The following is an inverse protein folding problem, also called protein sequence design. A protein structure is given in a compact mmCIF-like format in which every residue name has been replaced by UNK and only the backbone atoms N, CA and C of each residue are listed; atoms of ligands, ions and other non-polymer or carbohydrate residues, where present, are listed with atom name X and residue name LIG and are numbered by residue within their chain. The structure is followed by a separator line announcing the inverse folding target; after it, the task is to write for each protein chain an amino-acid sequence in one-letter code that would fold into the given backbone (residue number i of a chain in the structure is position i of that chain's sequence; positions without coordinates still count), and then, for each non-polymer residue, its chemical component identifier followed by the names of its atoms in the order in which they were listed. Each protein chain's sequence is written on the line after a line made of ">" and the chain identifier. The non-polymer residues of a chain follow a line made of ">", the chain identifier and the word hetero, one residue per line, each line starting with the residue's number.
data_IF_272859906202
#
_entry.id   IF_272859906202
#
_cell.length_a   1.000
_cell.length_b   1.000
_cell.length_c   1.000
_cell.angle_alpha   90.00
_cell.angle_beta   90.00
_cell.angle_gamma   90.00
#
_symmetry.space_group_name_H-M   'P 1'
#
loop_
_entity.id
_entity.type
_entity.pdbx_description
1 polymer ?
#
# COMPACT_ATOMS: atom_id res chain seq x y z
N UNK A 1 19.62 -4.25 -13.42
CA UNK A 1 19.67 -3.43 -13.03
C UNK A 1 18.87 -2.47 -12.13
N UNK A 2 19.57 -1.78 -11.21
CA UNK A 2 19.26 -1.45 -10.05
C UNK A 2 18.35 -0.64 -9.74
N UNK A 3 17.01 -0.51 -9.13
CA UNK A 3 16.35 -0.26 -8.76
C UNK A 3 16.22 1.29 -7.84
N UNK A 4 16.95 2.13 -8.18
CA UNK A 4 17.13 3.54 -7.65
C UNK A 4 16.05 4.08 -7.04
N UNK A 5 15.91 4.72 -6.12
CA UNK A 5 14.77 5.53 -5.90
C UNK A 5 14.47 6.78 -6.29
N UNK A 6 15.30 7.31 -7.31
CA UNK A 6 14.92 8.43 -8.32
C UNK A 6 14.17 7.31 -9.97
N UNK A 7 14.44 6.66 -9.85
CA UNK A 7 13.69 5.60 -11.09
C UNK A 7 12.29 5.44 -10.13
N UNK A 8 11.95 5.08 -9.00
CA UNK A 8 11.05 4.41 -9.01
C UNK A 8 9.77 5.36 -8.30
N UNK A 9 10.71 6.84 -7.88
CA UNK A 9 9.44 8.38 -7.96
C UNK A 9 8.94 8.76 -9.20
N UNK A 10 9.99 8.29 -10.44
CA UNK A 10 10.03 8.77 -11.62
C UNK A 10 8.67 7.70 -12.35
N UNK A 11 8.78 6.23 -12.15
CA UNK A 11 7.84 5.78 -12.42
C UNK A 11 6.45 6.00 -11.87
N UNK A 12 6.44 5.94 -10.28
CA UNK A 12 5.17 6.29 -9.88
C UNK A 12 4.53 7.44 -10.28
N UNK A 13 5.30 8.70 -10.44
CA UNK A 13 4.76 9.88 -11.15
C UNK A 13 4.29 9.60 -12.03
N UNK A 14 4.03 8.73 -13.12
CA UNK A 14 3.63 7.99 -14.46
C UNK A 14 2.77 7.47 -14.23
N UNK A 15 2.20 6.66 -12.92
CA UNK A 15 1.61 5.48 -12.88
C UNK A 15 2.25 4.20 -13.26
N UNK A 16 3.42 3.69 -13.24
CA UNK A 16 4.14 2.81 -13.28
C UNK A 16 4.92 2.63 -11.81
N UNK A 17 4.81 1.13 -11.99
CA UNK A 17 5.06 0.61 -10.73
C UNK A 17 5.91 -0.94 -10.66
N UNK A 18 6.76 -1.23 -10.01
CA UNK A 18 7.35 -2.53 -10.40
C UNK A 18 6.89 -3.83 -9.79
N UNK A 19 7.61 -4.85 -10.22
CA UNK A 19 7.03 -6.21 -9.21
C UNK A 19 8.30 -7.18 -10.17
N UNK A 20 8.50 -7.88 -9.15
CA UNK A 20 9.46 -8.95 -9.68
C UNK A 20 8.46 -10.32 -10.42
N UNK A 21 8.84 -11.06 -11.49
CA UNK A 21 8.48 -11.80 -11.99
C UNK A 21 9.21 -13.38 -12.07
N UNK A 22 10.75 -13.32 -11.30
CA UNK A 22 11.41 -14.12 -10.54
C UNK A 22 12.67 -13.41 -10.08
N UNK A 23 13.53 -14.55 -9.54
CA UNK A 23 15.23 -14.30 -9.34
C UNK A 23 15.52 -12.98 -10.45
N UNK A 24 15.80 -11.79 -9.96
CA UNK A 24 16.77 -10.79 -10.71
C UNK A 24 15.96 -10.30 -11.90
N UNK A 25 15.00 -10.62 -12.01
CA UNK A 25 13.85 -10.14 -13.01
C UNK A 25 12.56 -8.98 -12.58
N UNK A 26 12.61 -8.09 -12.43
CA UNK A 26 11.61 -6.63 -12.40
C UNK A 26 11.36 -6.21 -13.85
N UNK A 27 10.06 -6.02 -13.83
CA UNK A 27 8.96 -5.13 -14.68
C UNK A 27 8.39 -4.79 -14.25
N UNK A 28 7.93 -4.09 -15.10
CA UNK A 28 7.60 -2.65 -15.00
C UNK A 28 5.91 -2.35 -15.37
N UNK A 29 4.93 -2.21 -14.24
CA UNK A 29 3.83 -2.53 -14.88
C UNK A 29 2.90 -0.97 -15.32
N UNK A 30 1.60 -0.88 -15.82
CA UNK A 30 0.54 0.07 -15.54
C UNK A 30 -0.14 -0.85 -16.52
N UNK A 31 -1.43 -1.36 -15.54
CA UNK A 31 -2.88 -2.55 -16.23
C UNK A 31 -3.81 -1.30 -16.25
N UNK A 32 -4.54 -1.52 -17.57
CA UNK A 32 -5.64 -1.44 -17.54
C UNK A 32 -7.27 -2.32 -17.93
N UNK A 33 -8.23 -2.45 -17.18
CA UNK A 33 -8.34 -1.50 -16.00
C UNK A 33 -7.39 -1.22 -14.96
N UNK A 34 -6.75 -0.03 -14.22
CA UNK A 34 -6.50 0.56 -12.90
C UNK A 34 -7.17 0.24 -11.53
N UNK A 35 -6.47 -0.43 -10.99
CA UNK A 35 -7.73 -0.19 -9.61
C UNK A 35 -7.28 1.05 -8.37
N UNK A 36 -8.18 1.11 -7.60
CA UNK A 36 -8.14 2.84 -7.02
C UNK A 36 -9.14 2.30 -5.37
N UNK A 37 -8.71 2.69 -4.88
CA UNK A 37 -9.64 2.39 -3.25
C UNK A 37 -10.12 3.98 -3.17
N UNK A 38 -11.07 4.98 -3.59
CA UNK A 38 -11.63 5.76 -2.95
C UNK A 38 -11.47 6.84 -2.05
N UNK A 39 -10.95 7.23 -1.37
CA UNK A 39 -10.93 7.50 -0.23
C UNK A 39 -11.89 8.13 0.74
N UNK A 40 -13.28 8.29 0.33
CA UNK A 40 -14.89 8.28 0.38
C UNK A 40 -15.12 7.18 0.52
N UNK A 41 -14.77 6.09 0.41
CA UNK A 41 -15.74 4.48 -0.05
C UNK A 41 -15.24 3.48 0.70
N UNK A 42 -14.16 3.82 1.32
CA UNK A 42 -13.29 2.49 2.31
C UNK A 42 -15.15 2.37 3.41
N UNK A 43 -15.18 0.74 2.71
CA UNK A 43 -16.31 -0.16 3.39
C UNK A 43 -15.67 -0.51 4.42
N UNK A 44 -16.29 -0.36 5.66
CA UNK A 44 -16.18 -0.65 6.84
C UNK A 44 -17.47 -1.42 7.27
N UNK A 45 -17.29 -2.87 7.26
CA UNK A 45 -18.44 -3.59 8.02
C UNK A 45 -18.95 -3.41 9.07
N UNK A 46 -20.00 -3.45 9.88
CA UNK A 46 -20.62 -3.20 11.05
C UNK A 46 -20.11 -3.85 12.26
N UNK A 47 -19.00 -5.20 11.78
CA UNK A 47 -18.13 -6.03 13.12
C UNK A 47 -16.75 -5.29 12.71
N UNK A 48 -16.58 -4.97 11.67
CA UNK A 48 -15.22 -3.79 11.69
C UNK A 48 -15.38 -2.74 12.37
N UNK A 49 -16.08 -2.00 12.15
CA UNK A 49 -16.32 -0.85 12.95
C UNK A 49 -16.29 -1.23 13.95
N UNK A 50 -17.09 -2.29 15.02
CA UNK A 50 -16.88 -1.93 16.16
C UNK A 50 -15.31 -2.73 16.37
N UNK A 51 -15.27 -3.67 15.80
CA UNK A 51 -13.70 -4.14 15.76
C UNK A 51 -11.88 -2.84 16.18
N UNK A 52 -12.55 -1.81 15.61
CA UNK A 52 -11.65 -0.78 15.38
C UNK A 52 -11.55 -0.01 16.72
N UNK A 53 -12.39 0.32 17.54
CA UNK A 53 -13.16 0.56 19.01
C UNK A 53 -12.50 -0.16 20.08
N UNK A 54 -12.47 -1.33 19.71
CA UNK A 54 -12.00 -2.67 20.68
C UNK A 54 -10.82 -2.23 21.56
N UNK A 55 -9.86 -1.59 21.09
CA UNK A 55 -8.34 -1.53 21.71
C UNK A 55 -7.70 -2.99 21.38
N UNK A 56 -7.91 -3.50 20.38
CA UNK A 56 -7.78 -4.84 20.58
C UNK A 56 -6.33 -4.40 19.75
N UNK A 57 -6.18 -3.43 18.77
CA UNK A 57 -4.92 -2.91 18.23
C UNK A 57 -4.24 -1.88 18.55
N UNK A 58 -2.76 -1.62 19.10
CA UNK A 58 -2.11 -1.05 18.52
C UNK A 58 -1.44 -0.41 17.33
N UNK A 59 -1.92 0.67 16.77
CA UNK A 59 -1.41 1.18 15.66
C UNK A 59 -0.91 1.94 15.65
N UNK A 60 0.60 1.77 14.79
CA UNK A 60 2.00 2.56 14.54
C UNK A 60 2.00 2.88 13.15
N UNK A 61 3.00 3.87 12.55
CA UNK A 61 3.18 4.31 11.24
C UNK A 61 5.23 4.26 11.71
N UNK A 62 5.23 3.66 10.28
CA UNK A 62 6.46 3.80 10.19
C UNK A 62 7.51 3.18 10.99
N UNK A 63 7.09 2.35 12.45
CA UNK A 63 7.94 2.40 13.15
C UNK A 63 8.89 0.66 13.07
N UNK A 64 8.21 -0.12 12.09
CA UNK A 64 8.65 -1.38 11.34
C UNK A 64 8.48 -1.49 10.32
N UNK A 65 8.97 -0.28 9.57
CA UNK A 65 9.34 -0.44 7.66
C UNK A 65 9.51 -2.30 7.46
N UNK A 66 11.06 -2.35 7.53
CA UNK A 66 11.57 -3.42 7.12
C UNK A 66 10.71 -4.71 7.48
N UNK A 67 10.18 -4.91 9.19
CA UNK A 67 9.19 -5.94 9.13
C UNK A 67 7.76 -6.32 8.49
N UNK A 68 7.19 -5.30 7.92
CA UNK A 68 6.29 -5.15 7.28
C UNK A 68 6.51 -5.56 5.85
N UNK A 69 7.47 -4.97 5.09
CA UNK A 69 7.76 -5.41 3.82
C UNK A 69 8.33 -7.11 3.94
N UNK A 70 9.13 -7.51 4.62
CA UNK A 70 9.61 -8.89 4.70
C UNK A 70 8.15 -9.29 5.38
N UNK A 71 7.44 -9.34 6.08
CA UNK A 71 6.07 -10.03 6.09
C UNK A 71 5.37 -9.86 5.18
N UNK A 72 4.94 -8.57 4.10
CA UNK A 72 4.43 -8.75 2.72
C UNK A 72 4.81 -10.00 1.86
N UNK A 73 6.65 -10.23 1.92
CA UNK A 73 7.08 -11.07 1.15
C UNK A 73 6.86 -12.67 1.45
N UNK A 74 6.74 -12.94 3.31
CA UNK A 74 7.07 -14.06 3.36
C UNK A 74 5.70 -15.35 3.22
N UNK A 75 6.21 -16.35 2.21
CA UNK A 75 4.60 -17.00 1.82
C UNK A 75 3.76 -17.17 2.57
N UNK A 76 2.57 -17.31 2.52
CA UNK A 76 1.47 -17.41 2.94
C UNK A 76 0.37 -18.44 2.28
N UNK A 77 -0.75 -18.93 2.71
CA UNK A 77 -1.88 -20.10 2.69
C UNK A 77 -2.61 -19.29 1.59
N UNK A 78 -2.52 -19.76 0.36
CA UNK A 78 -2.44 -19.12 -0.76
C UNK A 78 -1.90 -18.67 -2.07
N UNK A 79 -0.83 -18.29 -1.17
CA UNK A 79 0.26 -17.55 -2.07
C UNK A 79 1.65 -18.25 -1.22
N UNK A 80 2.06 -19.26 -2.14
CA UNK A 80 3.72 -19.47 -2.20
C UNK A 80 4.80 -18.96 -2.67
N UNK A 81 4.22 -18.03 -3.67
CA UNK A 81 5.17 -16.89 -4.21
C UNK A 81 4.73 -15.86 -3.82
N UNK A 82 5.67 -15.03 -4.15
CA UNK A 82 5.49 -13.48 -3.93
C UNK A 82 6.62 -12.84 -4.97
N UNK A 83 5.98 -11.44 -5.53
CA UNK A 83 6.45 -10.95 -7.06
C UNK A 83 7.64 -9.94 -5.86
N UNK A 84 7.84 -10.07 -4.23
CA UNK A 84 8.48 -9.06 -3.28
C UNK A 84 10.15 -9.99 -3.15
N UNK A 85 10.90 -9.53 -4.47
CA UNK A 85 11.82 -10.41 -4.11
C UNK A 85 13.02 -9.00 -3.34
N UNK A 86 14.25 -9.84 -2.71
CA UNK A 86 15.46 -8.96 -1.67
C UNK A 86 15.57 -7.62 -2.48
N UNK A 87 15.54 -7.77 -4.10
CA UNK A 87 15.59 -6.03 -5.04
C UNK A 87 15.05 -5.03 -4.55
N UNK A 88 13.39 -5.87 -4.46
CA UNK A 88 12.08 -4.72 -4.45
C UNK A 88 12.44 -4.28 -2.24
N UNK A 89 13.16 -5.41 -1.53
CA UNK A 89 12.93 -4.85 -0.63
C UNK A 89 14.20 -3.87 -0.07
N UNK A 90 15.43 -4.30 -0.59
CA UNK A 90 16.31 -2.88 -0.49
C UNK A 90 15.85 -1.88 -1.20
N UNK A 91 15.25 -1.43 -2.34
CA UNK A 91 14.77 -0.87 -2.56
C UNK A 91 13.80 0.50 -2.40
N UNK A 92 12.81 -0.48 -1.85
CA UNK A 92 11.75 0.46 -1.10
C UNK A 92 11.88 0.86 0.68
N UNK A 93 12.92 -0.28 1.00
CA UNK A 93 13.82 0.17 2.32
C UNK A 93 14.30 1.43 2.41
N UNK A 94 15.43 1.92 1.29
CA UNK A 94 15.77 3.06 0.79
C UNK A 94 14.54 3.88 0.59
N UNK A 95 13.76 3.90 -0.46
CA UNK A 95 12.77 4.94 -0.55
C UNK A 95 12.09 5.31 1.05
N UNK A 96 12.09 4.13 1.96
CA UNK A 96 11.53 4.62 3.54
C UNK A 96 12.52 5.62 3.77
N UNK A 97 13.86 5.39 3.90
CA UNK A 97 14.83 6.14 4.66
C UNK A 97 14.91 7.33 4.18
N UNK A 98 14.61 7.74 2.78
CA UNK A 98 14.19 8.63 2.06
C UNK A 98 12.76 9.67 2.28
N UNK A 99 11.78 9.11 2.68
CA UNK A 99 10.57 9.68 3.43
C UNK A 99 9.68 9.56 2.57
N UNK A 100 9.58 8.36 1.42
CA UNK A 100 9.03 8.37 0.10
C UNK A 100 8.11 6.83 0.57
N UNK A 101 8.75 5.92 1.30
CA UNK A 101 7.92 4.75 1.46
C UNK A 101 7.26 4.78 2.81
N UNK A 102 6.01 4.38 3.23
CA UNK A 102 5.56 4.41 4.78
C UNK A 102 4.92 2.85 4.72
N UNK A 103 4.83 2.67 5.68
CA UNK A 103 4.27 1.52 6.58
C UNK A 103 3.17 2.07 7.53
N UNK A 104 1.93 1.32 7.96
CA UNK A 104 1.11 1.38 8.54
C UNK A 104 0.57 0.43 9.53
N UNK A 105 1.35 -0.43 10.79
CA UNK A 105 1.68 -1.37 11.41
C UNK A 105 0.41 -1.66 12.57
N UNK A 106 -0.26 -2.93 12.68
CA UNK A 106 -0.69 -3.24 13.41
C UNK A 106 -0.28 -3.59 14.56
N UNK A 107 -0.33 -4.08 15.72
CA UNK A 107 0.52 -4.96 17.02
C UNK A 107 -1.01 -5.44 18.02
N UNK A 108 -0.24 -6.39 18.86
CA UNK A 108 -0.71 -6.43 20.12
C UNK A 108 0.09 -7.15 20.92
N UNK A 109 0.15 -6.78 22.07
CA UNK A 109 0.87 -6.85 23.23
C UNK A 109 2.11 -6.62 22.35
N UNK A 110 2.97 -5.44 21.92
CA UNK A 110 3.94 -5.56 21.09
C UNK A 110 4.68 -6.19 20.59
N UNK A 111 3.84 -7.24 19.57
CA UNK A 111 3.84 -8.18 18.45
C UNK A 111 3.65 -7.60 17.35
N UNK A 112 4.12 -7.71 16.14
CA UNK A 112 3.78 -6.93 14.55
C UNK A 112 2.74 -8.52 14.18
N UNK A 113 0.92 -8.01 13.87
CA UNK A 113 0.34 -9.20 13.52
C UNK A 113 -0.19 -8.81 12.27
N UNK A 114 0.59 -7.89 11.93
CA UNK A 114 -0.16 -6.83 10.42
C UNK A 114 0.33 -5.98 9.96
N UNK A 115 0.62 -5.14 8.48
CA UNK A 115 0.59 -4.38 7.96
C UNK A 115 0.18 -3.88 6.68
N UNK A 116 0.41 -2.95 6.48
CA UNK A 116 1.00 -2.62 4.96
C UNK A 116 1.68 -1.77 5.03
N UNK A 117 2.54 -1.76 3.75
CA UNK A 117 3.33 -0.71 2.67
C UNK A 117 3.00 0.03 1.73
N UNK A 118 3.65 1.58 1.26
CA UNK A 118 2.88 1.84 -0.10
C UNK A 118 3.93 3.37 0.05
N UNK A 119 4.30 3.64 -1.36
CA UNK A 119 4.85 4.75 -1.70
C UNK A 119 4.03 6.20 -1.82
N UNK A 120 4.26 6.86 -1.21
CA UNK A 120 3.74 8.39 -0.99
C UNK A 120 4.39 9.41 -2.02
N UNK A 121 3.95 10.31 -3.15
CA UNK A 121 4.17 11.17 -3.63
C UNK A 121 3.50 12.09 -3.70
N UNK A 122 3.23 13.50 -3.19
CA UNK A 122 2.04 14.51 -3.68
C UNK A 122 0.88 13.88 -2.87
N UNK A 123 -0.04 14.24 -3.81
CA UNK A 123 -1.43 13.55 -3.02
C UNK A 123 -1.81 12.01 -3.46
N UNK A 124 -0.85 11.22 -4.16
CA UNK A 124 -0.93 10.02 -4.40
C UNK A 124 -0.28 9.07 -3.29
N UNK A 125 -1.07 8.01 -2.76
CA UNK A 125 -0.36 7.37 -2.38
C UNK A 125 -0.71 5.78 -2.97
N UNK A 126 0.75 4.83 -3.11
CA UNK A 126 0.50 3.72 -4.16
C UNK A 126 0.52 2.87 -2.83
N UNK A 127 -0.39 1.65 -2.28
CA UNK A 127 -0.12 0.90 -1.34
C UNK A 127 0.31 -0.39 -2.28
N UNK A 128 1.18 -1.09 -1.85
CA UNK A 128 2.09 -2.57 -2.57
C UNK A 128 1.47 -3.35 -2.12
N UNK A 129 1.32 -3.46 -0.97
CA UNK A 129 1.30 -4.74 -0.28
C UNK A 129 0.55 -4.78 1.36
N UNK A 130 -0.01 -5.90 1.41
CA UNK A 130 -0.47 -5.95 2.93
C UNK A 130 -0.42 -7.58 3.63
N UNK A 131 -0.65 -7.89 4.76
CA UNK A 131 -0.30 -8.84 5.72
C UNK A 131 -1.35 -9.22 6.59
N UNK A 132 -1.57 -10.13 7.03
CA UNK A 132 -2.65 -10.33 8.20
C UNK A 132 -2.05 -11.84 8.95
N UNK A 133 -1.29 -11.71 10.05
CA UNK A 133 -0.98 -12.73 11.04
C UNK A 133 -2.39 -13.23 12.19
N UNK A 134 -3.02 -12.14 12.04
CA UNK A 134 -4.48 -12.22 13.29
C UNK A 134 -5.57 -11.85 12.53
N UNK A 135 -6.84 -12.38 12.89
CA UNK A 135 -7.88 -11.87 11.74
C UNK A 135 -8.28 -10.16 11.97
N UNK A 136 -8.71 -9.69 10.74
CA UNK A 136 -8.77 -8.26 10.66
C UNK A 136 -7.37 -7.12 10.91
N UNK A 137 -6.47 -7.92 11.14
CA UNK A 137 -5.25 -6.79 11.42
C UNK A 137 -4.57 -5.64 10.06
N UNK A 138 -5.00 -6.73 8.74
CA UNK A 138 -4.33 -6.08 7.76
C UNK A 138 -6.02 -4.75 7.58
N UNK A 139 -7.10 -5.27 7.90
CA UNK A 139 -7.79 -4.23 7.51
C UNK A 139 -8.20 -2.98 8.34
N UNK A 140 -7.87 -3.44 9.74
CA UNK A 140 -7.42 -2.22 10.25
C UNK A 140 -6.32 -1.48 10.48
N UNK A 141 -5.10 -1.80 9.84
CA UNK A 141 -4.49 -1.00 9.12
C UNK A 141 -4.60 -0.53 7.64
N UNK A 142 -5.62 -1.09 7.15
CA UNK A 142 -6.32 -0.57 5.49
C UNK A 142 -6.90 0.69 6.01
N UNK A 143 -7.77 0.57 7.39
CA UNK A 143 -8.65 1.89 7.76
C UNK A 143 -7.79 3.02 8.55
N UNK A 144 -6.32 2.71 9.16
CA UNK A 144 -5.88 3.73 9.78
C UNK A 144 -5.11 4.53 8.17
N UNK A 145 -4.55 3.59 7.18
CA UNK A 145 -3.86 4.42 6.37
C UNK A 145 -5.26 5.45 5.41
N UNK A 146 -6.62 5.27 5.30
CA UNK A 146 -7.08 5.94 4.40
C UNK A 146 -7.77 6.79 5.65
N UNK A 147 -8.13 6.65 6.78
CA UNK A 147 -8.03 8.29 7.67
C UNK A 147 -6.87 8.88 7.56
N UNK A 148 -5.41 8.72 8.02
CA UNK A 148 -4.14 8.88 7.64
C UNK A 148 -4.06 10.46 6.43
N UNK A 149 -4.79 9.56 5.12
CA UNK A 149 -4.61 10.15 3.87
C UNK A 149 -5.63 11.07 3.78
N UNK A 150 -7.25 10.72 3.86
CA UNK A 150 -7.82 11.69 4.04
C UNK A 150 -7.10 12.77 4.88
N UNK A 151 -6.96 12.88 6.25
CA UNK A 151 -6.21 13.78 7.25
C UNK A 151 -5.39 14.52 7.25
N UNK A 152 -4.56 14.13 6.08
CA UNK A 152 -3.35 14.85 5.16
C UNK A 152 -3.66 15.46 3.69
N UNK A 153 -5.04 15.32 3.38
CA UNK A 153 -5.40 15.89 1.89
C UNK A 153 -4.82 15.44 0.99
N UNK A 154 -4.28 13.49 0.80
CA UNK A 154 -4.22 12.85 -0.40
C UNK A 154 -5.39 12.92 -0.64
N UNK A 155 -5.68 12.79 -2.10
CA UNK A 155 -6.30 12.59 -3.43
C UNK A 155 -6.62 11.20 -3.88
N UNK A 156 -5.38 10.25 -3.91
CA UNK A 156 -5.34 9.19 -4.62
C UNK A 156 -4.87 7.97 -4.04
N UNK A 157 -5.56 7.03 -3.64
CA UNK A 157 -5.03 5.70 -3.21
C UNK A 157 -5.03 4.74 -4.28
N UNK A 158 -4.14 4.24 -4.71
CA UNK A 158 -3.83 3.76 -6.14
C UNK A 158 -3.61 2.26 -5.09
N UNK A 159 -4.17 1.09 -5.72
CA UNK A 159 -4.35 -0.36 -5.13
C UNK A 159 -3.77 -1.26 -6.32
N UNK A 160 -3.33 -0.93 -7.66
CA UNK A 160 -2.66 -1.50 -8.62
C UNK A 160 -3.81 -2.66 -9.31
N UNK A 161 -4.01 -3.57 -8.73
CA UNK A 161 -4.95 -4.88 -9.33
C UNK A 161 -6.18 -5.14 -8.12
N UNK A 162 -7.33 -4.85 -8.71
CA UNK A 162 -8.40 -5.38 -8.22
C UNK A 162 -8.20 -6.81 -7.82
N UNK A 163 -8.94 -6.76 -6.26
CA UNK A 163 -8.70 -8.29 -5.68
C UNK A 163 -10.27 -8.11 -4.77
N UNK A 164 -10.88 -9.50 -4.96
CA UNK A 164 -11.59 -9.89 -4.50
C UNK A 164 -11.70 -9.55 -2.57
N UNK A 165 -10.27 -9.38 -1.81
CA UNK A 165 -9.92 -8.87 -0.76
C UNK A 165 -10.68 -6.97 -0.50
N UNK A 166 -9.84 -6.61 -1.79
CA UNK A 166 -10.12 -5.13 -2.20
C UNK A 166 -11.33 -4.26 -2.57
N UNK A 167 -11.79 -5.27 -2.92
CA UNK A 167 -13.26 -5.05 -3.85
C UNK A 167 -14.57 -4.74 -2.85
N UNK A 168 -14.12 -6.01 -1.58
CA UNK A 168 -15.27 -5.89 -0.05
C UNK A 168 -14.78 -4.64 0.94
N UNK A 169 -13.95 -4.09 0.24
CA UNK A 169 -13.38 -2.87 0.89
C UNK A 169 -13.63 -1.56 0.45
N UNK A 170 -14.46 -1.98 -0.95
CA UNK A 170 -14.57 -0.92 -1.47
C UNK A 170 -13.62 -0.23 -2.73
N UNK A 171 -12.62 -1.17 -3.40
CA UNK A 171 -11.82 -1.02 -3.95
C UNK A 171 -12.94 -0.95 -5.75
N UNK A 172 -12.37 -0.13 -6.62
CA UNK A 172 -12.73 0.32 -7.87
C UNK A 172 -11.91 0.07 -9.06
N UNK A 173 -12.38 -0.45 -10.14
CA UNK A 173 -11.95 -0.53 -11.38
C UNK A 173 -11.92 0.67 -12.31
N UNK A 174 -11.00 1.47 -12.20
CA UNK A 174 -10.98 2.91 -13.35
C UNK A 174 -10.32 2.86 -15.06
N UNK A 175 -10.29 2.93 -15.76
CA UNK A 175 -9.68 3.28 -17.60
C UNK A 175 -8.50 3.52 -16.87
N UNK A 176 -7.59 3.69 -17.34
CA UNK A 176 -6.13 3.88 -17.70
C UNK A 176 -6.57 5.52 -18.10
N UNK A 177 -7.33 5.80 -18.71
CA UNK A 177 -7.30 7.39 -18.83
C UNK A 177 -7.61 7.94 -17.80
N UNK A 178 -9.09 7.80 -17.32
CA UNK A 178 -9.36 7.95 -16.06
C UNK A 178 -8.55 8.31 -14.85
N UNK A 179 -7.59 7.18 -14.62
CA UNK A 179 -6.58 7.05 -13.79
C UNK A 179 -5.61 8.30 -14.16
N UNK A 180 -5.19 8.62 -15.09
CA UNK A 180 -3.64 9.24 -15.40
C UNK A 180 -4.27 10.59 -14.98
N UNK A 181 -5.84 11.33 -15.39
CA UNK A 181 -6.29 12.35 -14.49
C UNK A 181 -6.07 12.41 -13.61
N UNK A 182 -6.27 11.66 -12.71
CA UNK A 182 -6.52 11.52 -11.08
C UNK A 182 -5.14 11.50 -10.65
N UNK A 183 -3.97 11.22 -10.93
CA UNK A 183 -2.70 10.88 -10.72
C UNK A 183 -2.39 12.50 -11.03
N UNK A 184 -2.52 13.21 -12.37
CA UNK A 184 -1.83 14.25 -12.43
C UNK A 184 -2.53 15.44 -11.77
N UNK A 185 -3.90 15.44 -11.17
CA UNK A 185 -4.52 15.89 -10.34
C UNK A 185 -3.64 15.66 -8.70
N UNK A 186 -3.10 14.77 -8.63
CA UNK A 186 -2.61 14.29 -6.91
C UNK A 186 -1.53 14.86 -7.45
N UNK A 187 -0.54 14.84 -8.44
CA UNK A 187 0.54 15.36 -8.63
C UNK A 187 0.87 16.68 -8.39
N UNK A 188 -0.53 17.31 -8.49
CA UNK A 188 -0.76 19.38 -7.89
C UNK A 188 -0.88 19.44 -6.35
N UNK A 189 -0.84 18.56 -5.73
CA UNK A 189 -1.39 18.30 -4.26
C UNK A 189 0.13 18.12 -2.54
N UNK A 190 -0.09 19.36 -2.22
CA UNK A 190 1.40 19.20 -1.95
C UNK A 190 0.95 18.93 -0.28
N UNK A 191 1.29 17.45 -0.26
CA UNK A 191 1.50 17.12 1.23
C UNK A 191 2.21 15.93 1.11
N UNK A 192 2.21 15.29 2.48
CA UNK A 192 3.23 14.53 3.12
C UNK A 192 2.42 13.75 4.00
N UNK A 193 2.96 12.54 4.16
CA UNK A 193 2.27 11.03 4.68
C UNK A 193 2.43 11.42 6.34
#
# INVERSE_FOLDING_TARGET
>A
MTLTPELLLTAYSQGIFPMADGPGQISWYSPDPRAILPLDRLHTSRSLARYLHSGNFEVRFNSAFLDVITACAAPGPGREETWISDEIIEAYVWLHQLGFAHSVETWVEGTLVGGLYGVSLRGLFAGESMFSARPNASKVALFYLVDRLRSQGFTLLDVQFLTPHLERMGAIEVSRGDYQTMLEQAMTIITRF
#
